data_IF_848866872942
#
_entry.id   IF_848866872942
#
_cell.length_a   1.000
_cell.length_b   1.000
_cell.length_c   1.000
_cell.angle_alpha   90.00
_cell.angle_beta   90.00
_cell.angle_gamma   90.00
#
_symmetry.space_group_name_H-M   'P 1'
#
loop_
_entity.id
_entity.type
_entity.pdbx_description
1 polymer ?
#
# COMPACT_ATOMS: atom_id res chain seq x y z
N UNK A 1 14.30 -3.44 39.73
CA UNK A 1 14.91 -2.70 38.30
C UNK A 1 15.21 -4.04 37.25
N UNK A 2 16.25 -4.50 37.59
CA UNK A 2 16.45 -5.60 36.07
C UNK A 2 16.04 -6.74 36.29
N UNK A 3 14.71 -7.25 36.96
CA UNK A 3 13.62 -8.21 36.51
C UNK A 3 12.60 -7.16 36.14
N UNK A 4 12.44 -5.96 35.56
CA UNK A 4 11.61 -5.50 34.57
C UNK A 4 12.16 -5.54 33.74
N UNK A 5 13.47 -5.05 33.56
CA UNK A 5 14.41 -5.15 32.22
C UNK A 5 14.42 -6.67 31.06
N UNK A 6 14.68 -7.66 32.22
CA UNK A 6 14.08 -9.27 31.63
C UNK A 6 12.67 -9.04 31.14
N UNK A 7 12.01 -9.05 31.74
CA UNK A 7 10.55 -8.83 31.35
C UNK A 7 10.17 -8.42 29.93
N UNK A 8 11.24 -6.83 29.71
CA UNK A 8 10.94 -7.00 28.28
C UNK A 8 11.54 -7.30 27.27
N UNK A 9 12.36 -7.90 27.74
CA UNK A 9 13.44 -8.88 26.80
C UNK A 9 12.54 -9.74 26.44
N UNK A 10 11.99 -10.44 27.05
CA UNK A 10 11.50 -11.95 27.21
C UNK A 10 9.79 -12.08 26.75
N UNK A 11 9.16 -10.93 26.87
CA UNK A 11 7.68 -10.38 26.86
C UNK A 11 7.28 -9.59 25.50
N UNK A 12 8.04 -9.05 25.44
CA UNK A 12 7.75 -8.29 23.77
C UNK A 12 9.10 -8.40 22.95
N UNK A 13 8.89 -9.23 22.17
CA UNK A 13 9.90 -9.28 20.91
C UNK A 13 9.63 -8.31 20.07
N UNK A 14 10.01 -6.66 20.45
CA UNK A 14 9.94 -5.36 19.90
C UNK A 14 10.70 -5.70 18.91
N UNK A 15 12.01 -6.27 18.01
CA UNK A 15 12.07 -6.44 16.74
C UNK A 15 11.06 -7.27 15.76
N UNK A 16 10.15 -8.32 16.47
CA UNK A 16 8.98 -8.30 15.50
C UNK A 16 8.06 -7.52 15.04
N UNK A 17 8.11 -6.61 16.22
CA UNK A 17 6.94 -5.20 15.25
C UNK A 17 7.70 -4.70 14.43
N UNK A 18 9.24 -4.11 14.57
CA UNK A 18 10.23 -3.92 13.67
C UNK A 18 10.54 -4.39 12.55
N UNK A 19 10.78 -6.17 12.22
CA UNK A 19 10.67 -6.35 10.78
C UNK A 19 9.31 -6.18 10.08
N UNK A 20 8.12 -6.53 10.93
CA UNK A 20 6.76 -6.56 10.74
C UNK A 20 6.62 -4.95 9.62
N UNK A 21 7.25 -4.34 10.37
CA UNK A 21 6.97 -2.51 9.98
C UNK A 21 7.79 -2.51 8.78
N UNK A 22 9.26 -2.89 8.86
CA UNK A 22 10.19 -2.76 7.69
C UNK A 22 9.39 -3.56 6.83
N UNK A 23 8.94 -4.60 6.81
CA UNK A 23 8.28 -5.42 5.50
C UNK A 23 6.99 -4.67 5.15
N UNK A 24 6.12 -3.86 5.91
CA UNK A 24 5.00 -3.24 5.71
C UNK A 24 5.49 -1.76 4.09
N UNK A 25 6.85 -1.55 4.98
CA UNK A 25 7.38 -0.16 4.67
C UNK A 25 7.89 -0.88 3.26
N UNK A 26 8.47 -1.96 2.76
CA UNK A 26 9.15 -2.36 1.90
C UNK A 26 7.98 -2.61 0.51
N UNK A 27 6.94 -3.37 1.32
CA UNK A 27 6.05 -3.87 0.50
C UNK A 27 4.91 -2.15 -0.26
N UNK A 28 4.85 -1.42 0.30
CA UNK A 28 4.34 -0.16 0.06
C UNK A 28 5.20 0.57 -1.41
N UNK A 29 6.45 0.70 -0.73
CA UNK A 29 7.48 1.10 -1.91
C UNK A 29 7.86 0.11 -3.13
N UNK A 30 7.82 -0.91 -2.81
CA UNK A 30 7.74 -1.84 -4.00
C UNK A 30 6.47 -1.75 -4.98
N UNK A 31 5.17 -1.49 -4.10
CA UNK A 31 4.00 -1.26 -4.73
C UNK A 31 4.12 0.33 -5.32
N UNK A 32 4.41 1.41 -5.32
CA UNK A 32 4.88 2.56 -5.39
C UNK A 32 5.67 2.27 -6.91
N UNK A 33 6.41 1.61 -6.93
CA UNK A 33 7.49 1.28 -7.68
C UNK A 33 6.81 0.49 -8.98
N UNK A 34 6.25 -0.24 -8.73
CA UNK A 34 5.39 -1.42 -9.76
C UNK A 34 4.33 0.31 -10.75
N UNK A 35 3.62 0.49 -9.87
CA UNK A 35 2.89 1.63 -10.38
C UNK A 35 3.27 2.73 -11.21
N UNK A 36 4.13 2.70 -10.76
CA UNK A 36 5.52 3.92 -11.67
C UNK A 36 5.28 3.12 -12.97
N UNK A 37 6.55 1.70 -13.00
CA UNK A 37 6.88 1.48 -13.99
C UNK A 37 5.16 0.58 -15.12
N UNK A 38 4.50 0.13 -13.96
CA UNK A 38 3.09 -0.27 -14.85
C UNK A 38 2.34 1.32 -15.67
N UNK A 39 2.50 2.59 -14.98
CA UNK A 39 2.08 3.69 -15.71
C UNK A 39 2.93 4.44 -16.88
N UNK A 40 4.37 3.65 -16.53
CA UNK A 40 5.42 4.27 -17.45
C UNK A 40 5.33 3.23 -18.88
N UNK A 41 4.52 1.89 -18.92
CA UNK A 41 4.57 0.93 -19.89
C UNK A 41 3.24 1.41 -20.55
N UNK A 42 1.80 1.49 -19.86
CA UNK A 42 0.68 1.42 -20.11
C UNK A 42 0.51 2.86 -20.98
N UNK A 43 1.02 4.16 -19.96
CA UNK A 43 0.37 5.32 -20.16
C UNK A 43 1.17 6.15 -21.10
N UNK A 44 0.53 7.12 -22.01
CA UNK A 44 1.53 8.03 -22.35
C UNK A 44 1.92 9.23 -21.53
N UNK A 45 3.15 10.24 -22.41
CA UNK A 45 4.05 11.31 -21.13
C UNK A 45 2.38 12.00 -20.56
N UNK A 46 1.35 12.81 -21.17
CA UNK A 46 0.39 13.44 -21.11
C UNK A 46 -0.23 12.64 -19.74
N UNK A 47 -0.28 11.53 -18.97
CA UNK A 47 -1.43 11.07 -18.66
C UNK A 47 -1.06 10.22 -17.64
N UNK A 48 0.73 9.95 -17.53
CA UNK A 48 1.95 9.78 -16.65
C UNK A 48 1.61 10.14 -15.04
N UNK A 49 1.53 11.53 -15.44
CA UNK A 49 1.76 12.70 -14.66
C UNK A 49 0.43 12.75 -13.76
N UNK A 50 -0.58 12.31 -14.09
CA UNK A 50 -2.07 12.38 -13.69
C UNK A 50 -2.63 11.15 -12.75
N UNK A 51 -1.82 10.14 -13.20
CA UNK A 51 -1.87 8.40 -12.68
C UNK A 51 -0.85 8.57 -11.24
N UNK A 52 0.17 9.34 -11.35
CA UNK A 52 1.26 9.57 -10.20
C UNK A 52 0.51 10.24 -9.24
N UNK A 53 -0.08 11.91 -10.18
CA UNK A 53 -0.80 12.57 -8.82
C UNK A 53 -2.11 12.11 -8.40
N UNK A 54 -2.94 10.96 -8.93
CA UNK A 54 -4.44 10.55 -7.94
C UNK A 54 -3.68 9.29 -7.25
N UNK A 55 -2.86 8.51 -7.83
CA UNK A 55 -2.16 7.94 -6.12
C UNK A 55 -1.72 8.34 -4.90
N UNK A 56 -0.75 9.65 -4.97
CA UNK A 56 -0.40 10.78 -4.62
C UNK A 56 -1.67 11.02 -3.60
N UNK A 57 -2.69 11.84 -4.21
CA UNK A 57 -4.04 12.05 -3.79
C UNK A 57 -4.53 10.76 -2.70
N UNK A 58 -5.02 9.33 -3.57
CA UNK A 58 -4.82 8.65 -2.39
C UNK A 58 -4.34 8.30 -1.44
N UNK A 59 -2.82 8.37 -1.32
CA UNK A 59 -2.08 8.29 0.12
C UNK A 59 -2.27 9.07 0.82
N UNK A 60 -2.38 10.73 0.34
CA UNK A 60 -2.90 11.58 1.54
C UNK A 60 -3.92 11.56 2.03
N UNK A 61 -5.28 10.87 1.54
CA UNK A 61 -6.41 10.49 1.81
C UNK A 61 -6.07 9.62 2.96
N UNK A 62 -5.62 8.62 2.46
CA UNK A 62 -5.09 7.28 3.91
C UNK A 62 -4.63 8.20 5.08
N UNK A 63 -3.73 9.36 4.47
CA UNK A 63 -3.06 9.87 5.86
C UNK A 63 -3.63 10.16 6.74
N UNK A 64 -4.77 11.34 6.25
CA UNK A 64 -5.99 11.89 7.04
C UNK A 64 -6.25 11.05 7.78
N UNK A 65 -6.95 10.14 7.14
CA UNK A 65 -8.02 8.80 8.16
C UNK A 65 -7.44 8.45 8.82
N UNK A 66 -5.93 8.10 9.03
CA UNK A 66 -4.90 7.32 9.81
C UNK A 66 -5.05 7.51 11.51
N UNK A 67 -4.89 9.22 11.95
CA UNK A 67 -5.20 9.17 13.46
C UNK A 67 -6.68 9.11 13.60
N UNK A 68 -7.42 9.31 12.69
CA UNK A 68 -8.50 8.78 13.45
C UNK A 68 -9.09 7.37 13.20
N UNK A 69 -8.61 7.04 12.76
CA UNK A 69 -8.85 4.96 13.38
C UNK A 69 -7.85 4.79 14.20
N UNK A 70 -7.00 5.42 14.66
CA UNK A 70 -5.62 5.53 15.96
C UNK A 70 -6.65 5.78 17.12
N UNK A 71 -7.58 6.76 17.27
CA UNK A 71 -8.14 7.88 18.40
C UNK A 71 -9.57 6.79 18.49
N UNK A 72 -9.97 6.12 17.17
CA UNK A 72 -11.61 5.11 17.28
C UNK A 72 -10.71 4.08 18.12
N UNK A 73 -9.12 3.18 17.74
CA UNK A 73 -8.88 2.24 18.31
C UNK A 73 -8.57 2.35 19.71
N UNK A 74 -8.33 3.70 20.14
CA UNK A 74 -8.09 3.92 21.58
C UNK A 74 -9.32 3.90 22.50
N UNK A 75 -10.35 4.17 21.31
CA UNK A 75 -11.97 4.34 22.56
C UNK A 75 -12.45 2.98 22.63
N UNK A 76 -12.03 2.13 22.00
CA UNK A 76 -12.68 0.88 21.58
C UNK A 76 -11.67 -0.18 21.95
N UNK A 77 -10.94 -0.55 20.94
CA UNK A 77 -10.01 -2.19 21.38
C UNK A 77 -8.43 -1.58 20.52
N UNK A 78 -7.40 -1.83 21.03
CA UNK A 78 -5.96 -1.68 20.37
C UNK A 78 -6.02 -2.41 19.15
N UNK A 79 -6.75 -3.64 19.00
CA UNK A 79 -6.77 -4.28 17.50
C UNK A 79 -7.55 -3.97 16.44
N UNK A 80 -8.89 -3.22 16.86
CA UNK A 80 -9.55 -2.81 15.48
C UNK A 80 -8.88 -1.65 14.79
N UNK A 81 -7.78 -1.06 14.95
CA UNK A 81 -6.77 -0.28 14.20
C UNK A 81 -6.51 -1.42 12.87
N UNK A 82 -5.58 -2.06 13.82
CA UNK A 82 -4.44 -3.63 12.92
C UNK A 82 -5.13 -4.23 12.12
N UNK A 83 -6.94 -4.67 12.81
CA UNK A 83 -7.71 -4.83 11.46
C UNK A 83 -7.90 -4.28 10.29
N UNK A 84 -8.85 -3.37 10.54
CA UNK A 84 -8.94 -1.99 9.40
C UNK A 84 -7.97 -1.73 8.41
N UNK A 85 -6.42 -1.72 8.97
CA UNK A 85 -5.45 -1.62 7.87
C UNK A 85 -4.92 -3.07 7.27
N UNK A 86 -5.36 -4.30 8.07
CA UNK A 86 -5.11 -5.82 7.31
C UNK A 86 -5.98 -5.39 6.11
N UNK A 87 -7.41 -5.64 6.58
CA UNK A 87 -8.45 -5.78 5.72
C UNK A 87 -8.50 -4.71 4.25
N UNK A 88 -8.15 -3.28 4.71
CA UNK A 88 -7.88 -2.14 3.49
C UNK A 88 -6.67 -2.95 2.60
N UNK A 89 -5.35 -3.44 3.71
CA UNK A 89 -4.37 -3.97 2.17
C UNK A 89 -4.64 -4.97 1.53
N UNK A 90 -5.64 -5.72 2.23
CA UNK A 90 -5.45 -7.22 1.55
C UNK A 90 -6.58 -6.85 0.44
N UNK A 91 -7.62 -6.41 0.83
CA UNK A 91 -8.40 -5.60 -0.42
C UNK A 91 -7.82 -4.97 -1.70
N UNK A 92 -6.66 -4.04 -1.00
CA UNK A 92 -6.03 -3.46 -2.32
C UNK A 92 -4.98 -4.42 -3.08
N UNK A 93 -4.67 -5.30 -2.19
CA UNK A 93 -3.80 -6.35 -3.23
C UNK A 93 -5.10 -7.47 -3.67
N UNK A 94 -6.18 -7.99 -3.62
CA UNK A 94 -7.28 -8.90 -4.52
C UNK A 94 -7.45 -7.84 -5.25
N UNK A 95 -7.40 -6.08 -5.26
CA UNK A 95 -8.06 -5.52 -6.52
C UNK A 95 -6.34 -5.22 -7.59
N UNK A 96 -5.38 -5.63 -7.17
CA UNK A 96 -4.08 -5.99 -7.52
C UNK A 96 -4.16 -7.01 -8.68
N UNK A 97 -4.74 -8.37 -8.17
CA UNK A 97 -5.06 -9.49 -8.81
C UNK A 97 -5.68 -9.39 -10.09
N UNK A 98 -7.20 -8.25 -9.81
CA UNK A 98 -7.93 -8.24 -10.89
C UNK A 98 -7.31 -7.09 -11.96
N UNK A 99 -6.07 -6.37 -11.58
CA UNK A 99 -5.30 -6.01 -12.92
C UNK A 99 -5.01 -6.85 -14.06
N UNK A 100 -5.17 -6.71 -15.41
CA UNK A 100 -4.78 -7.45 -16.46
C UNK A 100 -3.45 -7.34 -15.90
N UNK A 101 -2.54 -8.53 -16.25
CA UNK A 101 -1.42 -8.79 -16.21
C UNK A 101 -0.40 -8.02 -17.62
N UNK A 102 0.49 -7.54 -16.86
CA UNK A 102 1.34 -6.66 -17.71
C UNK A 102 2.19 -7.33 -18.99
N UNK A 103 1.94 -8.84 -18.71
CA UNK A 103 2.65 -9.87 -19.38
C UNK A 103 2.64 -9.92 -21.01
N UNK A 104 3.39 -9.16 -22.17
CA UNK A 104 3.74 -9.30 -23.19
C UNK A 104 2.91 -8.70 -24.60
N UNK A 105 2.29 -7.66 -24.17
CA UNK A 105 1.58 -6.79 -25.05
C UNK A 105 2.31 -5.37 -25.06
N UNK A 106 2.57 -5.26 -26.76
CA UNK A 106 3.36 -4.21 -27.42
C UNK A 106 2.68 -2.77 -26.90
N UNK A 107 3.73 -2.03 -26.36
CA UNK A 107 3.80 -0.62 -25.91
C UNK A 107 2.58 0.52 -27.08
N UNK A 108 1.34 0.47 -26.71
CA UNK A 108 0.31 0.97 -27.26
C UNK A 108 0.49 2.82 -27.54
N UNK A 109 0.95 2.73 -29.08
CA UNK A 109 1.55 4.30 -29.20
C UNK A 109 0.46 5.54 -28.99
N UNK A 110 -1.01 4.78 -28.72
CA UNK A 110 -2.06 5.60 -28.58
C UNK A 110 -3.27 5.20 -27.62
N UNK A 111 -3.46 5.98 -26.87
CA UNK A 111 -4.32 6.46 -26.06
C UNK A 111 -5.88 5.45 -26.08
N UNK A 112 -6.06 5.32 -27.54
CA UNK A 112 -7.71 4.16 -27.85
C UNK A 112 -6.91 2.65 -27.71
N UNK A 113 -5.90 2.64 -27.95
CA UNK A 113 -4.66 1.17 -27.82
C UNK A 113 -4.90 0.70 -26.75
N UNK A 114 -4.25 1.65 -25.40
CA UNK A 114 -4.33 1.42 -24.33
C UNK A 114 -5.68 1.33 -23.19
N UNK A 115 -7.10 2.11 -24.45
CA UNK A 115 -7.89 1.80 -23.75
C UNK A 115 -8.88 0.02 -24.21
N UNK A 116 -8.50 -0.30 -25.07
CA UNK A 116 -8.83 -1.56 -25.48
C UNK A 116 -7.89 -2.29 -24.80
N UNK A 117 -7.35 -2.22 -24.38
CA UNK A 117 -6.62 -3.76 -23.37
C UNK A 117 -7.33 -3.73 -22.14
N UNK A 118 -8.29 -2.55 -21.78
CA UNK A 118 -8.91 -2.96 -20.20
C UNK A 118 -10.24 -3.67 -20.46
N UNK A 119 -10.30 -3.52 -21.77
CA UNK A 119 -11.47 -4.60 -22.12
C UNK A 119 -11.82 -6.07 -22.22
#
# INVERSE_FOLDING_TARGET
MVIMIMKLFIEDPWWIGVILSLFGKFFITSAFGIVYVFTAEIFPTVVRNVGLGSASVSARIGSFIAPFVRELGKATHPVVPQIFYGVLAATAGCLVLLLPETNKRSVPDTLKEAAEISK
#
